data_IF_898951448980
#
_entry.id   IF_898951448980
#
_cell.length_a   1.000
_cell.length_b   1.000
_cell.length_c   1.000
_cell.angle_alpha   90.00
_cell.angle_beta   90.00
_cell.angle_gamma   90.00
#
_symmetry.space_group_name_H-M   'P 1'
#
loop_
_entity.id
_entity.type
_entity.pdbx_description
1 polymer ?
#
# COMPACT_ATOMS: atom_id res chain seq x y z
N UNK A 1 -62.96 23.85 -6.81
CA UNK A 1 -61.79 25.09 -7.41
C UNK A 1 -60.42 24.76 -6.31
N UNK A 2 -60.00 24.75 -6.89
CA UNK A 2 -58.21 24.29 -6.35
C UNK A 2 -57.36 25.70 -5.67
N UNK A 3 -56.67 25.30 -4.96
CA UNK A 3 -54.94 25.87 -5.41
C UNK A 3 -54.51 24.88 -4.15
N UNK A 4 -53.29 23.82 -4.58
CA UNK A 4 -51.85 23.70 -4.29
C UNK A 4 -51.06 24.65 -3.86
N UNK A 5 -50.09 24.40 -3.15
CA UNK A 5 -48.97 25.29 -2.67
C UNK A 5 -47.52 24.21 -2.17
N UNK A 6 -46.88 24.24 -2.95
CA UNK A 6 -45.29 23.15 -2.90
C UNK A 6 -44.95 23.44 -1.62
N UNK A 7 -44.14 22.61 -1.40
CA UNK A 7 -42.87 22.39 -0.57
C UNK A 7 -42.05 23.17 -1.27
N UNK A 8 -40.85 23.92 -0.25
CA UNK A 8 -39.49 23.86 -0.30
C UNK A 8 -38.65 23.97 0.68
N UNK A 9 -38.12 22.90 1.44
CA UNK A 9 -36.95 22.81 2.11
C UNK A 9 -35.94 23.46 1.32
N UNK A 10 -35.01 24.82 2.39
CA UNK A 10 -33.77 25.11 2.07
C UNK A 10 -33.20 25.13 3.37
N UNK A 11 -32.42 24.13 3.11
CA UNK A 11 -31.27 23.91 4.28
C UNK A 11 -29.62 23.66 3.54
N UNK A 12 -29.15 25.18 3.46
CA UNK A 12 -27.36 25.05 3.11
C UNK A 12 -26.56 24.84 4.40
N UNK A 13 -26.71 23.55 4.40
CA UNK A 13 -25.30 23.27 5.00
C UNK A 13 -23.95 22.96 4.18
N UNK A 14 -23.53 24.56 4.26
CA UNK A 14 -21.76 24.89 4.06
C UNK A 14 -20.58 23.43 4.25
N UNK A 15 -20.47 22.40 2.74
CA UNK A 15 -19.61 22.10 3.50
C UNK A 15 -18.13 22.68 3.22
N UNK A 16 -17.27 22.02 4.71
CA UNK A 16 -16.06 22.65 5.16
C UNK A 16 -14.95 21.98 4.64
N UNK A 17 -14.46 21.34 3.30
CA UNK A 17 -13.30 20.69 3.40
C UNK A 17 -11.68 21.72 3.87
N UNK A 18 -11.44 20.62 5.01
CA UNK A 18 -10.38 20.90 5.75
C UNK A 18 -9.35 19.87 4.96
N UNK A 19 -8.18 20.49 4.15
CA UNK A 19 -7.01 20.19 3.70
C UNK A 19 -6.37 20.40 4.42
N UNK A 20 -5.19 18.94 4.46
CA UNK A 20 -4.44 18.61 5.76
C UNK A 20 -2.91 19.14 5.15
N UNK A 21 -2.24 20.50 5.21
CA UNK A 21 -1.17 20.83 5.21
C UNK A 21 -0.34 20.76 6.13
N UNK A 22 0.68 20.25 6.32
CA UNK A 22 1.67 20.66 6.86
C UNK A 22 3.48 20.45 6.50
N UNK A 23 3.69 21.72 6.40
CA UNK A 23 5.27 22.10 6.20
C UNK A 23 5.83 22.50 7.41
N UNK A 24 7.00 21.67 7.31
CA UNK A 24 7.64 22.69 8.81
C UNK A 24 8.83 23.80 7.96
N UNK A 25 8.99 24.55 8.08
CA UNK A 25 10.09 25.81 7.96
C UNK A 25 11.24 24.94 8.74
N UNK A 26 12.49 25.44 8.28
CA UNK A 26 14.54 25.53 8.81
C UNK A 26 14.89 26.21 7.62
N UNK A 27 14.98 27.46 8.58
CA UNK A 27 16.00 28.72 8.13
C UNK A 27 16.96 27.75 8.12
N UNK A 28 18.07 28.27 6.90
CA UNK A 28 19.49 28.15 6.32
C UNK A 28 19.94 30.06 6.77
N UNK A 29 21.39 29.33 7.97
CA UNK A 29 22.31 30.86 8.41
C UNK A 29 23.16 30.56 6.64
N UNK A 30 23.67 31.75 6.32
CA UNK A 30 23.97 32.24 5.38
C UNK A 30 25.99 32.25 5.77
N UNK A 31 27.34 31.72 5.69
CA UNK A 31 28.24 31.93 5.07
C UNK A 31 28.86 30.29 4.63
N UNK A 32 29.41 31.33 3.11
CA UNK A 32 31.01 31.34 2.61
C UNK A 32 31.22 31.67 0.71
N UNK A 33 31.43 32.43 1.09
CA UNK A 33 31.92 33.14 -0.67
C UNK A 33 33.18 32.56 -1.20
N UNK A 34 33.41 31.34 -2.15
CA UNK A 34 35.03 31.40 -2.61
C UNK A 34 34.76 31.07 -3.79
N UNK A 35 34.40 31.33 -5.13
CA UNK A 35 34.77 31.23 -6.58
C UNK A 35 36.11 30.63 -6.43
N UNK A 36 36.65 29.19 -7.26
CA UNK A 36 37.08 29.86 -8.87
C UNK A 36 37.04 28.02 -8.98
N UNK A 37 36.71 27.38 -10.18
CA UNK A 37 37.29 27.09 -11.52
C UNK A 37 37.86 25.07 -11.19
N UNK A 38 36.51 24.33 -11.75
CA UNK A 38 37.02 23.19 -12.56
C UNK A 38 37.45 22.18 -12.51
N UNK A 39 36.43 21.55 -13.05
CA UNK A 39 36.40 19.91 -13.54
C UNK A 39 34.61 19.51 -14.04
N UNK A 40 34.63 19.12 -15.17
CA UNK A 40 33.25 18.82 -16.20
C UNK A 40 33.12 17.77 -15.52
N UNK A 41 32.02 17.98 -14.61
CA UNK A 41 30.79 17.05 -14.02
C UNK A 41 30.33 16.62 -15.26
N UNK A 42 30.40 15.95 -15.55
CA UNK A 42 29.18 14.89 -16.49
C UNK A 42 27.99 14.89 -15.66
N UNK A 43 26.76 15.38 -15.81
CA UNK A 43 25.66 14.73 -15.30
C UNK A 43 25.50 13.51 -15.41
N UNK A 44 26.20 12.66 -14.62
CA UNK A 44 25.44 11.91 -13.88
C UNK A 44 24.62 11.81 -12.86
N UNK A 45 23.38 11.91 -14.09
CA UNK A 45 21.75 12.13 -13.16
C UNK A 45 21.76 10.51 -12.62
N UNK A 46 21.93 10.87 -10.77
CA UNK A 46 22.12 9.78 -9.90
C UNK A 46 20.70 9.20 -10.24
N UNK A 47 20.32 7.91 -10.97
CA UNK A 47 19.60 7.41 -10.74
C UNK A 47 18.61 7.07 -9.66
N UNK A 48 18.24 7.83 -8.42
CA UNK A 48 17.79 7.88 -6.71
C UNK A 48 17.06 6.44 -7.30
N UNK A 49 17.74 5.42 -6.53
CA UNK A 49 16.53 3.95 -6.53
C UNK A 49 16.21 4.26 -4.82
N UNK A 50 14.99 5.33 -5.03
CA UNK A 50 13.78 5.35 -4.11
C UNK A 50 12.93 4.40 -3.89
N UNK A 51 12.69 3.92 -2.56
CA UNK A 51 11.86 2.81 -2.28
C UNK A 51 10.30 3.86 -2.25
N UNK A 52 8.92 2.83 -2.25
CA UNK A 52 8.40 4.07 -2.32
C UNK A 52 7.86 3.53 -1.15
N UNK A 53 6.89 4.36 -0.02
CA UNK A 53 6.63 4.75 1.15
C UNK A 53 6.02 3.17 2.00
N UNK A 54 6.88 3.23 3.07
CA UNK A 54 6.06 2.02 3.62
C UNK A 54 7.12 0.77 2.73
N UNK A 55 7.61 0.49 2.15
CA UNK A 55 8.19 -0.17 1.03
C UNK A 55 9.05 -1.40 2.50
N UNK A 56 8.81 -2.62 2.08
CA UNK A 56 9.55 -3.98 3.25
C UNK A 56 9.26 -4.84 2.12
N UNK A 57 10.38 -6.15 2.41
CA UNK A 57 10.03 -7.38 2.58
C UNK A 57 9.12 -8.32 2.90
N UNK A 58 8.30 -8.88 2.88
CA UNK A 58 7.30 -9.77 3.82
C UNK A 58 7.99 -10.99 3.65
N UNK A 59 8.08 -11.78 2.70
CA UNK A 59 8.97 -12.93 2.36
C UNK A 59 9.63 -13.37 1.13
N UNK A 60 10.10 -14.35 0.96
CA UNK A 60 10.72 -13.95 -0.17
C UNK A 60 10.03 -14.42 -1.29
N UNK A 61 10.31 -13.32 -2.19
CA UNK A 61 9.64 -13.15 -3.71
C UNK A 61 8.17 -11.74 -3.29
N UNK A 62 8.14 -11.81 -1.93
CA UNK A 62 6.50 -10.80 -1.64
C UNK A 62 6.94 -9.69 -0.47
N UNK A 63 6.47 -8.49 -1.16
CA UNK A 63 6.69 -6.95 -0.98
C UNK A 63 5.72 -6.48 -0.72
N UNK A 64 5.47 -5.40 0.38
CA UNK A 64 5.14 -4.86 0.91
C UNK A 64 5.31 -3.00 0.36
N UNK A 65 4.05 -2.17 0.50
CA UNK A 65 4.84 -0.85 0.66
C UNK A 65 3.07 0.24 0.54
N UNK A 66 3.09 1.71 0.70
CA UNK A 66 2.12 2.60 0.21
C UNK A 66 2.51 2.69 -1.46
N UNK A 67 1.41 3.30 -1.96
CA UNK A 67 1.22 3.75 -3.19
C UNK A 67 2.53 4.22 -4.25
N UNK A 68 2.68 3.35 -4.70
CA UNK A 68 4.28 3.66 -5.66
C UNK A 68 3.79 4.82 -6.67
N UNK A 69 4.56 6.08 -6.68
CA UNK A 69 5.26 6.98 -7.92
C UNK A 69 5.86 7.00 -8.76
N UNK A 70 6.17 7.81 -9.75
CA UNK A 70 7.14 7.86 -10.85
C UNK A 70 8.50 7.61 -10.04
N UNK A 71 8.36 8.27 -8.84
CA UNK A 71 10.07 8.31 -8.22
C UNK A 71 10.90 7.73 -7.95
N UNK A 72 9.85 6.10 -7.82
CA UNK A 72 9.96 4.78 -7.32
C UNK A 72 10.21 4.01 -8.35
N UNK A 73 9.73 4.16 -9.57
CA UNK A 73 9.95 3.15 -10.82
C UNK A 73 11.71 2.41 -10.54
N UNK A 74 12.45 3.41 -10.98
CA UNK A 74 13.84 2.86 -11.09
C UNK A 74 14.03 1.66 -9.76
N UNK A 75 13.59 1.96 -8.62
CA UNK A 75 14.00 0.79 -7.53
C UNK A 75 12.95 -0.02 -8.05
N UNK A 76 11.30 -0.33 -8.59
CA UNK A 76 10.76 -1.63 -8.28
C UNK A 76 11.78 -2.25 -9.63
N UNK A 77 11.68 -1.61 -10.42
CA UNK A 77 12.54 -2.34 -11.74
C UNK A 77 13.57 -3.46 -10.96
N UNK A 78 14.32 -2.87 -10.14
CA UNK A 78 15.38 -3.87 -9.36
C UNK A 78 14.53 -5.30 -8.85
N UNK A 79 13.55 -4.82 -8.48
CA UNK A 79 13.00 -5.89 -7.68
C UNK A 79 12.19 -7.36 -8.82
N UNK A 80 12.71 -6.83 -10.14
CA UNK A 80 12.04 -7.93 -10.88
C UNK A 80 10.87 -7.93 -10.72
N UNK A 81 9.62 -7.24 -10.60
CA UNK A 81 8.36 -7.60 -10.10
C UNK A 81 7.80 -8.39 -11.30
N UNK A 82 6.82 -9.45 -11.30
CA UNK A 82 5.56 -10.33 -12.07
C UNK A 82 4.26 -9.48 -12.14
N UNK A 83 4.41 -9.55 -10.65
CA UNK A 83 2.59 -8.64 -10.48
C UNK A 83 2.62 -7.78 -9.41
N UNK A 84 1.56 -7.11 -8.82
CA UNK A 84 0.98 -6.25 -8.11
C UNK A 84 -0.63 -6.07 -7.64
N UNK A 85 -0.19 -6.36 -6.60
CA UNK A 85 -1.78 -6.30 -6.10
C UNK A 85 -1.84 -4.68 -5.26
N UNK A 86 -3.16 -3.91 -6.12
CA UNK A 86 -3.51 -2.61 -5.72
C UNK A 86 -4.88 -3.11 -4.76
N UNK A 87 -4.62 -2.71 -3.74
CA UNK A 87 -6.11 -2.43 -2.69
C UNK A 87 -6.80 -1.49 -2.77
N UNK A 88 -6.24 -0.62 -3.56
CA UNK A 88 -7.31 0.67 -3.97
C UNK A 88 -8.59 0.59 -4.52
N UNK A 89 -9.29 0.74 -4.23
CA UNK A 89 -11.12 1.13 -5.54
C UNK A 89 -10.53 2.07 -6.40
N UNK A 90 -9.66 3.18 -6.23
CA UNK A 90 -9.84 4.16 -7.59
C UNK A 90 -8.83 3.41 -8.43
N UNK A 91 -9.26 4.02 -9.58
CA UNK A 91 -8.53 3.49 -11.00
C UNK A 91 -6.93 3.70 -10.70
N UNK A 92 -6.32 2.75 -11.19
CA UNK A 92 -4.57 3.11 -11.57
C UNK A 92 -4.59 4.23 -12.26
N UNK A 93 -3.39 5.04 -11.91
CA UNK A 93 -3.36 6.48 -12.85
C UNK A 93 -1.83 5.57 -14.03
N UNK A 94 -2.56 6.36 -14.97
CA UNK A 94 -1.95 5.88 -16.66
C UNK A 94 -0.47 6.04 -16.67
N UNK A 95 0.16 6.37 -15.89
CA UNK A 95 1.77 6.68 -16.00
C UNK A 95 2.23 5.15 -14.94
N UNK A 96 1.41 4.92 -14.30
CA UNK A 96 2.39 4.07 -13.46
C UNK A 96 1.44 2.68 -14.67
N UNK A 97 0.13 2.58 -14.98
CA UNK A 97 -0.22 1.31 -15.34
C UNK A 97 0.93 1.48 -17.16
N UNK A 98 1.18 2.15 -17.59
CA UNK A 98 1.99 2.38 -18.73
C UNK A 98 4.13 1.69 -18.15
N UNK A 99 4.26 2.62 -17.33
CA UNK A 99 5.16 1.80 -16.21
C UNK A 99 4.95 -0.07 -16.20
N UNK A 100 3.73 -0.49 -15.70
CA UNK A 100 3.36 -1.78 -15.42
C UNK A 100 3.31 -2.85 -16.46
N UNK A 101 3.04 -2.18 -17.95
CA UNK A 101 3.37 -3.18 -19.29
C UNK A 101 4.56 -2.63 -19.56
N UNK A 102 4.87 -1.96 -19.67
CA UNK A 102 6.64 -1.76 -20.31
C UNK A 102 7.62 -2.55 -19.51
N UNK A 103 7.52 -3.29 -18.62
CA UNK A 103 8.05 -3.70 -17.52
C UNK A 103 7.34 -5.42 -17.28
N UNK A 104 6.12 -5.48 -18.36
CA UNK A 104 5.39 -6.86 -18.18
C UNK A 104 4.46 -7.38 -17.03
N UNK A 105 4.64 -6.40 -16.03
CA UNK A 105 4.25 -6.37 -14.73
C UNK A 105 2.55 -6.68 -14.65
N UNK A 106 1.99 -7.87 -14.15
CA UNK A 106 0.51 -7.81 -14.25
C UNK A 106 -0.37 -7.10 -12.87
N UNK A 107 -1.23 -6.48 -13.22
CA UNK A 107 -1.75 -5.74 -12.29
C UNK A 107 -3.03 -6.53 -11.79
N UNK A 108 -2.87 -6.90 -10.21
CA UNK A 108 -4.25 -7.15 -9.66
C UNK A 108 -4.77 -6.29 -8.82
N UNK A 109 -6.38 -5.63 -9.44
CA UNK A 109 -6.56 -4.61 -8.43
C UNK A 109 -8.03 -5.07 -7.51
N UNK A 110 -7.62 -5.44 -6.19
CA UNK A 110 -8.70 -5.97 -5.51
C UNK A 110 -9.26 -4.69 -4.54
N UNK A 111 -10.19 -4.09 -5.25
CA UNK A 111 -10.73 -2.74 -4.23
C UNK A 111 -11.31 -2.97 -3.11
N UNK A 112 -10.70 -1.92 -1.95
CA UNK A 112 -11.39 -1.95 -0.50
C UNK A 112 -11.35 -0.89 -0.38
N UNK A 113 -12.68 -0.47 -0.17
CA UNK A 113 -13.04 1.04 0.47
C UNK A 113 -12.89 1.40 1.49
N UNK A 114 -12.14 3.09 1.53
CA UNK A 114 -11.57 2.80 2.76
C UNK A 114 -12.31 3.77 3.53
N UNK A 115 -12.92 2.92 4.57
CA UNK A 115 -13.60 3.83 5.44
C UNK A 115 -12.81 4.57 6.67
N UNK A 116 -12.88 5.53 7.59
CA UNK A 116 -12.73 5.90 8.77
C UNK A 116 -13.26 5.20 9.98
N UNK A 117 -12.85 5.13 10.84
CA UNK A 117 -13.52 4.23 12.04
C UNK A 117 -15.32 5.07 12.69
N UNK A 118 -15.82 4.11 12.84
CA UNK A 118 -15.78 3.11 13.12
C UNK A 118 -16.36 1.98 12.58
N UNK A 119 -16.57 2.32 10.94
CA UNK A 119 -17.30 1.84 9.64
C UNK A 119 -16.41 0.93 9.01
N UNK A 120 -15.13 0.95 9.53
CA UNK A 120 -14.37 -0.23 8.68
C UNK A 120 -14.74 -1.07 8.51
N UNK A 121 -15.00 -1.60 6.60
CA UNK A 121 -15.31 -3.41 6.31
C UNK A 121 -14.18 -3.47 5.57
N UNK A 122 -13.67 -4.68 5.96
CA UNK A 122 -12.63 -5.12 5.18
C UNK A 122 -13.05 -6.70 4.87
N UNK A 123 -13.51 -6.12 3.62
CA UNK A 123 -14.50 -7.83 2.61
C UNK A 123 -13.59 -8.95 2.76
N UNK A 124 -14.14 -10.12 3.76
CA UNK A 124 -12.78 -11.34 3.89
C UNK A 124 -12.88 -11.84 2.62
N UNK A 125 -13.54 -11.71 1.65
CA UNK A 125 -13.04 -12.65 -0.16
C UNK A 125 -12.28 -12.09 -0.40
N UNK A 126 -12.05 -9.99 -0.19
CA UNK A 126 -10.78 -9.76 -1.22
C UNK A 126 -9.49 -10.26 -0.52
N UNK A 127 -9.24 -10.53 0.96
CA UNK A 127 -8.74 -10.67 1.48
C UNK A 127 -7.90 -12.27 0.80
N UNK A 128 -8.83 -13.10 1.00
CA UNK A 128 -8.70 -14.54 0.26
C UNK A 128 -7.99 -14.59 -0.84
N UNK A 129 -9.09 -13.66 -2.07
CA UNK A 129 -8.56 -13.52 -3.05
C UNK A 129 -6.94 -12.97 -2.83
N UNK A 130 -6.58 -11.93 -2.54
CA UNK A 130 -5.30 -11.53 -2.37
C UNK A 130 -4.09 -12.62 -1.68
N UNK A 131 -4.70 -13.09 -0.90
CA UNK A 131 -3.90 -14.36 -0.49
C UNK A 131 -3.88 -15.07 -1.33
N UNK A 132 -4.56 -15.89 -2.19
CA UNK A 132 -4.68 -16.74 -3.53
C UNK A 132 -3.68 -16.60 -4.63
N UNK A 133 -3.40 -15.00 -5.02
CA UNK A 133 -2.69 -14.37 -5.52
C UNK A 133 -1.14 -14.74 -4.97
N UNK A 134 -1.02 -14.49 -3.76
CA UNK A 134 0.32 -14.18 -3.10
C UNK A 134 0.85 -15.77 -2.69
N UNK A 135 0.33 -16.44 -2.60
CA UNK A 135 0.33 -18.03 -2.50
C UNK A 135 0.76 -18.85 -3.96
N UNK A 136 0.13 -17.96 -4.77
CA UNK A 136 0.39 -19.05 -6.57
C UNK A 136 2.37 -18.19 -6.52
N UNK A 137 2.98 -19.19 -6.76
CA UNK A 137 4.77 -18.73 -7.14
C UNK A 137 4.58 -18.17 -8.45
N UNK A 138 3.70 -18.43 -9.82
CA UNK A 138 4.19 -17.68 -10.63
C UNK A 138 3.86 -16.05 -10.45
N UNK A 139 3.09 -15.73 -9.34
CA UNK A 139 3.02 -14.43 -10.03
C UNK A 139 4.43 -13.35 -9.24
N UNK A 140 5.31 -14.39 -8.50
CA UNK A 140 6.29 -13.73 -7.42
C UNK A 140 7.29 -13.90 -7.76
N UNK A 141 8.11 -12.36 -8.18
CA UNK A 141 7.77 -11.19 -7.22
C UNK A 141 6.45 -10.72 -7.01
N UNK A 142 6.42 -10.30 -6.13
CA UNK A 142 4.94 -9.63 -6.19
C UNK A 142 4.73 -8.26 -5.02
N UNK A 143 4.67 -7.16 -5.52
CA UNK A 143 4.09 -6.27 -4.74
C UNK A 143 2.55 -5.81 -4.40
N UNK A 144 2.92 -5.65 -2.67
CA UNK A 144 1.18 -5.45 -2.33
C UNK A 144 1.34 -4.27 -1.99
N UNK A 145 0.58 -3.41 -2.24
CA UNK A 145 -0.07 -1.83 -1.66
C UNK A 145 -1.53 -1.75 -2.06
N UNK A 146 -1.49 -0.42 -0.66
CA UNK A 146 -2.25 0.76 -0.87
C UNK A 146 -1.83 1.71 -0.97
N UNK A 147 -3.04 2.64 -0.12
CA UNK A 147 -2.39 4.14 -0.19
C UNK A 147 -1.32 4.32 0.43
N UNK A 148 -1.04 4.33 1.79
CA UNK A 148 0.20 4.32 2.55
C UNK A 148 0.91 3.24 2.84
N UNK A 149 -0.26 1.91 2.55
CA UNK A 149 0.74 0.52 3.05
C UNK A 149 0.77 0.10 4.42
N UNK A 150 -0.68 1.14 5.08
CA UNK A 150 -0.88 0.47 6.53
C UNK A 150 -1.78 -0.31 6.77
N UNK A 151 -2.96 -0.31 6.41
CA UNK A 151 -4.40 -0.79 7.10
C UNK A 151 -4.73 -1.96 6.13
N UNK A 152 -5.24 -1.97 4.85
CA UNK A 152 -5.95 -3.29 4.03
C UNK A 152 -4.76 -4.01 3.81
N UNK A 153 -2.88 -3.19 3.30
CA UNK A 153 -2.03 -4.11 2.82
C UNK A 153 -1.51 -4.75 4.54
N UNK A 154 -1.57 -4.15 5.78
CA UNK A 154 -1.51 -4.80 7.24
C UNK A 154 -2.50 -6.05 7.81
N UNK A 155 -3.47 -5.97 6.94
CA UNK A 155 -4.41 -7.06 6.76
C UNK A 155 -4.51 -8.10 5.65
N UNK A 156 -3.89 -7.55 4.94
CA UNK A 156 -3.53 -8.83 3.93
C UNK A 156 -2.27 -9.73 4.28
N UNK A 157 -1.17 -8.73 4.70
CA UNK A 157 -0.02 -9.77 5.27
C UNK A 157 0.19 -10.00 6.57
N UNK A 158 -0.95 -9.57 7.69
CA UNK A 158 -1.22 -9.95 8.89
C UNK A 158 -2.23 -11.63 8.89
N UNK A 159 -3.00 -11.51 7.83
CA UNK A 159 -3.31 -12.86 7.74
C UNK A 159 -2.42 -13.72 6.98
N UNK A 160 -1.70 -13.35 5.64
CA UNK A 160 -0.70 -14.09 5.45
C UNK A 160 0.22 -14.66 6.75
N UNK A 161 0.73 -14.01 7.36
CA UNK A 161 1.45 -14.37 8.85
C UNK A 161 0.58 -15.61 9.33
N UNK A 162 -0.61 -15.29 9.35
CA UNK A 162 -1.18 -16.49 10.50
C UNK A 162 -1.08 -17.74 9.71
N UNK A 163 -1.56 -17.61 8.00
CA UNK A 163 -0.75 -18.73 7.14
C UNK A 163 0.38 -19.36 7.55
N UNK A 164 1.07 -18.98 7.87
CA UNK A 164 2.64 -18.91 8.25
C UNK A 164 2.81 -19.46 9.33
N UNK A 165 1.65 -19.81 10.42
CA UNK A 165 1.75 -20.01 11.63
C UNK A 165 1.90 -18.99 12.36
N UNK A 166 2.40 -17.61 12.46
CA UNK A 166 2.83 -16.51 13.61
C UNK A 166 1.59 -16.99 14.59
N UNK A 167 2.26 -16.79 16.08
CA UNK A 167 1.56 -16.23 16.95
C UNK A 167 1.33 -14.98 17.29
N UNK A 168 -0.41 -14.60 17.37
CA UNK A 168 -1.30 -13.60 16.88
C UNK A 168 0.01 -12.38 17.47
N UNK A 169 0.01 -12.29 18.36
CA UNK A 169 1.48 -11.32 19.20
C UNK A 169 2.20 -11.09 18.33
N UNK A 170 3.06 -11.87 17.84
CA UNK A 170 3.77 -11.48 16.70
C UNK A 170 3.25 -10.50 15.30
N UNK A 171 2.30 -11.66 14.47
CA UNK A 171 1.39 -10.90 13.80
C UNK A 171 0.86 -9.48 13.86
N UNK A 172 0.18 -9.21 15.41
CA UNK A 172 0.07 -7.65 15.65
C UNK A 172 1.11 -6.40 15.91
N UNK A 173 2.22 -7.02 16.54
CA UNK A 173 3.55 -6.30 16.35
C UNK A 173 4.07 -5.99 15.39
N UNK A 174 3.99 -6.63 13.79
CA UNK A 174 4.23 -6.34 13.08
C UNK A 174 3.03 -5.47 12.04
N UNK A 175 1.81 -5.70 12.36
CA UNK A 175 1.40 -4.59 11.87
C UNK A 175 1.09 -3.55 12.37
N UNK A 176 1.32 -3.42 13.95
CA UNK A 176 1.34 -2.19 14.40
C UNK A 176 2.94 -1.43 14.29
N UNK A 177 4.21 -2.08 14.10
CA UNK A 177 5.13 -1.37 13.54
C UNK A 177 4.92 -0.46 12.17
N UNK A 178 3.91 -1.06 11.16
CA UNK A 178 4.07 -0.12 9.65
C UNK A 178 2.76 0.57 9.76
N UNK A 179 1.87 0.16 10.74
CA UNK A 179 0.63 1.52 10.53
C UNK A 179 0.78 2.56 11.74
N UNK A 180 2.15 2.80 12.81
CA UNK A 180 2.81 3.60 13.28
C UNK A 180 1.36 4.18 14.32
N UNK A 181 1.64 5.03 14.56
CA UNK A 181 0.35 6.20 15.51
C UNK A 181 -0.78 5.93 14.55
N UNK A 182 -1.09 5.16 13.25
CA UNK A 182 -2.20 5.48 12.72
C UNK A 182 -2.88 3.63 12.79
N UNK A 183 -2.36 3.31 13.61
CA UNK A 183 -2.71 1.31 14.42
C UNK A 183 -4.03 1.72 14.71
N UNK A 184 -5.53 0.36 13.80
CA UNK A 184 -6.67 0.12 13.77
C UNK A 184 -6.68 -1.24 15.02
N UNK A 185 -7.68 -1.14 15.85
CA UNK A 185 -7.95 -2.38 16.36
C UNK A 185 -8.85 -3.08 15.56
N UNK A 186 -10.07 -2.49 14.97
CA UNK A 186 -10.42 -2.78 14.05
C UNK A 186 -10.18 -4.00 13.03
N UNK A 187 -9.12 -3.84 12.39
CA UNK A 187 -7.72 -4.53 11.49
C UNK A 187 -7.15 -5.42 12.31
N UNK A 188 -6.51 -5.39 13.45
CA UNK A 188 -5.97 -6.38 14.56
C UNK A 188 -7.70 -7.12 14.59
N UNK A 189 -8.70 -6.77 14.94
CA UNK A 189 -9.63 -7.67 15.34
C UNK A 189 -10.11 -8.73 14.22
N UNK A 190 -9.91 -8.06 12.86
CA UNK A 190 -10.34 -8.53 11.76
C UNK A 190 -9.22 -9.74 11.35
N UNK A 191 -7.54 -9.46 11.26
CA UNK A 191 -6.89 -10.33 11.47
C UNK A 191 -6.94 -11.60 12.28
N UNK A 192 -7.42 -11.57 13.65
CA UNK A 192 -7.57 -12.28 14.67
C UNK A 192 -8.30 -13.30 14.09
N UNK A 193 -10.02 -12.32 13.81
CA UNK A 193 -11.17 -14.04 13.67
C UNK A 193 -11.11 -14.17 11.77
N UNK A 194 -10.32 -13.70 11.23
CA UNK A 194 -10.23 -14.18 9.65
C UNK A 194 -9.89 -15.65 10.03
N UNK A 195 -10.60 -16.78 9.03
CA UNK A 195 -10.36 -18.09 9.03
C UNK A 195 -9.15 -18.48 7.64
N UNK A 196 -8.49 -19.03 7.87
CA UNK A 196 -7.15 -19.54 7.43
C UNK A 196 -7.98 -21.07 6.63
N UNK A 197 -8.17 -21.50 7.55
CA UNK A 197 -8.55 -22.99 6.76
C UNK A 197 -8.93 -23.60 5.50
N UNK A 198 -9.65 -22.49 5.41
CA UNK A 198 -10.07 -22.66 3.29
C UNK A 198 -9.22 -22.59 2.50
N UNK A 199 -7.79 -21.95 3.19
CA UNK A 199 -6.22 -21.65 2.17
C UNK A 199 -5.24 -22.93 1.86
N UNK A 200 -5.44 -23.67 3.36
CA UNK A 200 -4.08 -24.83 3.66
C UNK A 200 -3.86 -25.52 3.04
N UNK A 201 -5.21 -26.09 1.75
CA UNK A 201 -4.55 -27.02 0.85
C UNK A 201 -4.43 -26.13 -0.69
N UNK A 202 -4.14 -24.84 -0.60
CA UNK A 202 -2.92 -24.45 -1.39
C UNK A 202 -1.71 -24.72 -1.69
N UNK A 203 -0.92 -25.51 -2.83
CA UNK A 203 0.21 -25.40 -2.54
C UNK A 203 1.51 -24.56 -1.95
N UNK A 204 1.77 -24.54 -1.15
CA UNK A 204 2.54 -23.24 -0.50
C UNK A 204 3.86 -23.71 -0.53
N UNK A 205 4.84 -23.68 -1.24
CA UNK A 205 5.88 -23.77 -1.34
C UNK A 205 6.53 -22.83 -0.70
N UNK A 206 6.60 -22.66 0.55
CA UNK A 206 7.40 -21.82 2.21
C UNK A 206 8.29 -23.02 1.76
N UNK A 207 9.63 -21.45 0.94
CA UNK A 207 10.74 -21.92 0.87
C UNK A 207 11.42 -21.86 1.81
N UNK A 208 11.60 -22.76 2.47
CA UNK A 208 12.98 -22.92 3.79
C UNK A 208 13.68 -22.55 3.15
N UNK A 209 14.96 -21.39 3.08
CA UNK A 209 16.06 -20.97 2.83
C UNK A 209 16.96 -22.30 3.87
N UNK A 210 17.10 -23.07 3.51
CA UNK A 210 18.26 -24.22 3.67
C UNK A 210 19.59 -22.81 4.20
N UNK A 211 19.86 -22.32 5.32
CA UNK A 211 21.06 -22.00 5.94
C UNK A 211 21.81 -22.79 6.23
#
# INVERSE_FOLDING_TARGET
MPLDHHSQHFDQTRSSVEADDDSHHLHPTRSTTSVVNGADCENAGDDLFVPPLNFAVVDNGIFRSGFPDSSNFYFLQTLGLRSIICLCPEPYPEASMDFLKSNGIRLFQLGIEGTKEPFVNIPDNTIREALKIILDVRNRPVLIHCKRGKHRTGCVVGCFRKLQKWCLSSVFYEYQRFAAAKARVSDQRFIELFDVSGLKYLPSSFSCSKR
#
